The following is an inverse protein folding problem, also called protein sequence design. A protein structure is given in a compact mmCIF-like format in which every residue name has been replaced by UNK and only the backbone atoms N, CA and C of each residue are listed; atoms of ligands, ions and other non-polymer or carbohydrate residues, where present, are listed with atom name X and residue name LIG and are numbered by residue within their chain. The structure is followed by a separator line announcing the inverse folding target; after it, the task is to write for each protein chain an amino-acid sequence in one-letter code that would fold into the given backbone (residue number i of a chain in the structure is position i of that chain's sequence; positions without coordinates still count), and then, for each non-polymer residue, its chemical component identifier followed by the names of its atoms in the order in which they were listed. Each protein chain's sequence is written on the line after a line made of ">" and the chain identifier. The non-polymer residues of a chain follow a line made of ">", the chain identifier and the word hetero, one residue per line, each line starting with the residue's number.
data_IF_765950060934
#
_entry.id   IF_765950060934
#
_cell.length_a   1.000
_cell.length_b   1.000
_cell.length_c   1.000
_cell.angle_alpha   90.00
_cell.angle_beta   90.00
_cell.angle_gamma   90.00
#
_symmetry.space_group_name_H-M   'P 1'
#
loop_
_entity.id
_entity.type
_entity.pdbx_description
1 polymer ?
#
# COMPACT_ATOMS: atom_id res chain seq x y z
N UNK A 1 34.26 16.81 -3.29
CA UNK A 1 34.03 15.47 -2.21
C UNK A 1 32.98 14.06 -2.63
N UNK A 2 33.06 13.24 -4.03
CA UNK A 2 32.11 13.18 -4.26
C UNK A 2 32.65 11.90 -4.58
N UNK A 3 32.22 10.96 -4.02
CA UNK A 3 31.93 9.38 -4.57
C UNK A 3 31.51 8.60 -3.22
N UNK A 4 30.54 7.78 -3.50
CA UNK A 4 30.09 6.31 -3.36
C UNK A 4 28.35 6.16 -4.19
N UNK A 5 28.25 6.47 -5.42
CA UNK A 5 27.53 5.71 -6.15
C UNK A 5 27.34 4.45 -6.00
N UNK A 6 26.57 3.68 -5.07
CA UNK A 6 26.97 2.20 -5.18
C UNK A 6 26.28 0.92 -6.43
N UNK A 7 26.99 0.61 -7.08
CA UNK A 7 27.27 0.63 -8.54
C UNK A 7 26.01 -0.65 -8.43
N UNK A 8 24.93 -0.74 -9.34
CA UNK A 8 23.76 -1.91 -9.41
C UNK A 8 24.21 -3.27 -9.45
N UNK A 9 25.10 -3.52 -10.50
CA UNK A 9 25.53 -5.00 -9.96
C UNK A 9 26.76 -5.78 -8.96
N UNK A 10 26.63 -4.66 -7.79
CA UNK A 10 26.97 -5.36 -6.72
C UNK A 10 26.35 -5.80 -5.67
N UNK A 11 24.83 -4.78 -5.93
CA UNK A 11 23.56 -5.46 -5.31
C UNK A 11 23.40 -6.62 -5.53
N UNK A 12 23.00 -7.14 -6.62
CA UNK A 12 22.61 -8.30 -6.99
C UNK A 12 23.29 -9.44 -6.80
N UNK A 13 24.42 -9.57 -5.78
CA UNK A 13 25.64 -10.87 -5.67
C UNK A 13 25.37 -10.79 -4.13
N UNK A 14 25.26 -10.45 -3.39
CA UNK A 14 24.63 -10.47 -1.90
C UNK A 14 23.73 -10.94 -1.26
N UNK A 15 22.41 -11.24 -2.53
CA UNK A 15 20.99 -11.68 -1.98
C UNK A 15 21.00 -13.44 -2.92
N UNK A 16 22.04 -13.99 -3.38
CA UNK A 16 22.48 -14.83 -3.33
C UNK A 16 23.60 -16.32 -2.57
N UNK A 17 22.81 -17.04 -2.21
CA UNK A 17 23.26 -18.84 -1.45
C UNK A 17 21.91 -18.63 -0.24
N UNK A 18 20.95 -19.35 -0.58
CA UNK A 18 20.19 -20.43 -0.18
C UNK A 18 18.86 -21.07 -0.47
N UNK A 19 19.58 -21.93 -1.61
CA UNK A 19 18.84 -23.19 -2.17
C UNK A 19 18.96 -23.81 -1.54
N UNK A 20 17.79 -24.40 -1.20
CA UNK A 20 17.74 -25.95 -0.47
C UNK A 20 17.19 -26.64 -1.50
N UNK A 21 17.93 -27.48 -2.23
CA UNK A 21 16.93 -28.36 -3.29
C UNK A 21 16.69 -29.65 -2.51
N UNK A 22 15.29 -29.34 -2.51
CA UNK A 22 14.35 -30.73 -2.16
C UNK A 22 13.43 -31.51 -2.85
N UNK A 23 14.45 -32.46 -3.49
CA UNK A 23 13.76 -33.81 -3.95
C UNK A 23 12.06 -34.50 -4.26
N UNK A 24 11.57 -34.15 -4.94
CA UNK A 24 9.91 -34.10 -4.60
C UNK A 24 10.41 -35.69 -5.42
N UNK A 25 9.77 -36.45 -4.43
CA UNK A 25 9.50 -37.73 -4.51
C UNK A 25 8.08 -37.74 -4.39
N UNK A 26 7.18 -38.34 -5.46
CA UNK A 26 5.99 -38.37 -5.69
C UNK A 26 5.14 -39.58 -4.59
N UNK A 27 3.96 -39.17 -3.80
CA UNK A 27 3.38 -39.76 -3.26
C UNK A 27 1.90 -39.38 -3.61
N UNK A 28 0.54 -39.59 -4.00
CA UNK A 28 -0.44 -38.77 -4.16
C UNK A 28 -1.38 -38.79 -3.07
N UNK A 29 -1.68 -37.40 -2.56
CA UNK A 29 -2.44 -37.27 -1.15
C UNK A 29 -3.84 -36.60 -1.81
N UNK A 30 -5.33 -36.73 -1.06
CA UNK A 30 -6.35 -36.26 -1.68
C UNK A 30 -6.45 -35.07 -1.10
N UNK A 31 -7.07 -34.29 -1.96
CA UNK A 31 -7.47 -32.67 -1.56
C UNK A 31 -8.19 -32.29 -0.48
N UNK A 32 -8.64 -33.00 0.36
CA UNK A 32 -8.74 -33.09 1.78
C UNK A 32 -7.63 -32.68 3.03
N UNK A 33 -6.82 -33.42 2.73
CA UNK A 33 -5.34 -32.86 3.48
C UNK A 33 -5.16 -31.66 3.69
N UNK A 34 -4.95 -31.01 2.77
CA UNK A 34 -4.30 -29.66 2.38
C UNK A 34 -5.40 -28.39 3.11
N UNK A 35 -6.67 -29.05 2.95
CA UNK A 35 -7.45 -27.67 3.49
C UNK A 35 -7.85 -27.91 4.87
N UNK A 36 -7.83 -29.01 5.16
CA UNK A 36 -7.44 -29.53 7.00
C UNK A 36 -5.94 -28.28 7.82
N UNK A 37 -5.24 -28.81 6.98
CA UNK A 37 -3.75 -28.02 7.17
C UNK A 37 -3.67 -26.69 7.08
N UNK A 38 -4.70 -26.09 6.17
CA UNK A 38 -5.07 -24.45 5.60
C UNK A 38 -5.59 -23.95 6.94
N UNK A 39 -6.68 -24.62 7.31
CA UNK A 39 -7.70 -24.08 8.19
C UNK A 39 -7.46 -24.14 9.41
N UNK A 40 -5.85 -25.23 10.18
CA UNK A 40 -5.60 -25.56 11.06
C UNK A 40 -3.73 -24.58 11.42
N UNK A 41 -3.37 -23.62 10.15
CA UNK A 41 -2.62 -22.66 10.06
C UNK A 41 -3.44 -21.17 10.34
N UNK A 42 -4.40 -21.30 9.76
CA UNK A 42 -5.62 -20.29 9.91
C UNK A 42 -5.95 -20.10 11.22
N UNK A 43 -6.03 -20.78 12.01
CA UNK A 43 -6.32 -20.95 13.32
C UNK A 43 -5.23 -20.61 14.44
N UNK A 44 -4.45 -21.22 14.36
CA UNK A 44 -2.62 -21.11 14.92
C UNK A 44 -2.35 -19.56 14.76
N UNK A 45 -2.70 -18.88 13.98
CA UNK A 45 -2.70 -17.15 13.99
C UNK A 45 -3.17 -16.21 14.36
N UNK A 46 -4.26 -16.71 15.56
CA UNK A 46 -4.43 -15.84 16.20
C UNK A 46 -3.59 -15.63 17.36
N UNK A 47 -2.31 -15.47 17.06
CA UNK A 47 -1.30 -15.02 18.29
C UNK A 47 -1.79 -13.33 18.51
N UNK A 48 -1.95 -12.84 19.58
CA UNK A 48 -2.68 -11.86 19.92
C UNK A 48 -1.39 -10.20 19.72
N UNK A 49 -1.67 -9.85 18.83
CA UNK A 49 -1.06 -8.87 18.22
C UNK A 49 -1.70 -7.82 18.45
N UNK A 50 -0.93 -6.74 19.02
CA UNK A 50 -1.46 -5.30 19.28
C UNK A 50 -2.69 -4.66 18.20
N UNK A 51 -3.62 -4.35 18.46
CA UNK A 51 -4.49 -3.51 17.32
C UNK A 51 -3.76 -2.59 16.98
N UNK A 52 -3.58 -2.55 15.28
CA UNK A 52 -3.17 -1.76 15.04
C UNK A 52 -4.20 -0.24 14.09
N UNK A 53 -4.09 0.94 13.94
CA UNK A 53 -4.04 1.94 13.62
C UNK A 53 -4.09 2.17 11.90
N UNK A 54 -4.90 2.01 11.20
CA UNK A 54 -4.89 2.01 9.88
C UNK A 54 -5.68 3.13 9.09
N UNK A 55 -4.71 3.60 8.27
CA UNK A 55 -5.05 4.69 7.46
C UNK A 55 -5.35 4.67 5.71
N UNK A 56 -6.41 4.31 5.21
CA UNK A 56 -6.05 4.05 3.78
C UNK A 56 -6.76 5.07 3.69
N UNK A 57 -5.80 5.89 1.98
CA UNK A 57 -6.03 6.64 1.24
C UNK A 57 -6.24 6.35 -0.08
N UNK A 58 -7.42 6.58 -0.14
CA UNK A 58 -7.82 6.64 -1.45
C UNK A 58 -7.95 7.40 -2.61
N UNK A 59 -7.49 7.55 -3.67
CA UNK A 59 -7.76 8.82 -4.79
C UNK A 59 -8.10 8.45 -5.89
N UNK A 60 -8.72 7.40 -5.74
CA UNK A 60 -9.49 7.05 -7.82
C UNK A 60 -11.08 8.04 -7.36
N UNK A 61 -10.76 8.94 -8.78
CA UNK A 61 -12.02 10.03 -8.79
C UNK A 61 -13.55 9.09 -9.60
N UNK A 62 -13.03 7.53 -9.79
CA UNK A 62 -14.23 7.02 -10.11
C UNK A 62 -14.63 6.70 -9.24
N UNK A 63 -16.53 6.25 -9.21
CA UNK A 63 -17.75 6.24 -8.43
C UNK A 63 -17.03 4.68 -7.73
N UNK A 64 -17.61 4.48 -6.91
CA UNK A 64 -17.13 3.25 -5.36
C UNK A 64 -17.71 1.88 -6.39
N UNK A 65 -18.52 2.00 -7.20
CA UNK A 65 -18.89 0.48 -7.83
C UNK A 65 -18.72 0.61 -8.98
N UNK A 66 -17.30 1.34 -9.62
CA UNK A 66 -16.59 1.46 -10.62
C UNK A 66 -15.22 1.13 -10.50
N UNK A 67 -14.54 1.39 -9.58
CA UNK A 67 -13.18 1.70 -9.43
C UNK A 67 -12.99 0.52 -8.70
N UNK A 68 -11.41 0.21 -9.79
CA UNK A 68 -10.63 -1.08 -9.46
C UNK A 68 -9.65 -1.29 -8.05
N UNK A 69 -9.15 0.01 -8.47
CA UNK A 69 -8.18 0.15 -6.68
C UNK A 69 -8.97 0.25 -5.68
N UNK A 70 -10.23 1.23 -5.54
CA UNK A 70 -11.00 1.29 -4.59
C UNK A 70 -11.48 -0.73 -3.64
N UNK A 71 -11.90 -1.32 -5.09
CA UNK A 71 -12.03 -2.68 -5.07
C UNK A 71 -11.08 -3.58 -4.07
N UNK A 72 -9.77 -3.04 -4.44
CA UNK A 72 -9.01 -3.66 -4.18
C UNK A 72 -8.28 -3.68 -2.49
N UNK A 73 -8.95 -1.93 -2.47
CA UNK A 73 -8.65 -1.32 -0.91
C UNK A 73 -9.58 -1.61 0.18
N UNK A 74 -11.06 -2.30 -0.56
CA UNK A 74 -11.80 -2.84 0.35
C UNK A 74 -11.47 -4.13 0.36
N UNK A 75 -11.27 -4.85 -0.02
CA UNK A 75 -10.54 -6.38 0.18
C UNK A 75 -9.13 -6.37 1.38
N UNK A 76 -8.74 -5.44 1.09
CA UNK A 76 -7.33 -5.32 2.10
C UNK A 76 -7.88 -5.08 3.31
N UNK A 77 -9.01 -3.41 3.43
CA UNK A 77 -9.63 -3.33 4.69
C UNK A 77 -10.59 -4.74 5.27
N UNK A 78 -11.50 -5.70 4.20
CA UNK A 78 -12.12 -6.57 4.89
C UNK A 78 -10.95 -7.76 5.59
N UNK A 79 -9.72 -8.03 5.09
CA UNK A 79 -8.81 -8.85 5.74
C UNK A 79 -8.14 -8.00 7.04
N UNK A 80 -7.37 -6.82 6.88
CA UNK A 80 -7.35 -5.97 8.09
C UNK A 80 -8.22 -6.40 9.42
N UNK A 81 -9.72 -5.98 9.19
CA UNK A 81 -10.78 -5.65 10.23
C UNK A 81 -10.78 -7.05 10.76
N UNK A 82 -10.49 -8.12 10.01
CA UNK A 82 -10.50 -9.80 10.09
C UNK A 82 -9.77 -10.08 11.38
N UNK A 83 -8.66 -9.25 11.52
CA UNK A 83 -7.32 -9.50 11.99
C UNK A 83 -7.55 -8.58 13.55
N UNK A 84 -8.66 -7.90 13.58
CA UNK A 84 -8.47 -6.43 14.77
C UNK A 84 -8.14 -5.70 14.67
N UNK A 85 -7.84 -4.82 13.06
CA UNK A 85 -7.58 -3.88 13.23
C UNK A 85 -8.51 -2.81 12.58
N UNK A 86 -7.80 -1.45 13.38
CA UNK A 86 -8.91 -0.63 13.54
C UNK A 86 -8.44 0.34 11.81
N UNK A 87 -9.45 0.11 10.92
CA UNK A 87 -9.10 0.93 9.38
C UNK A 87 -9.87 2.29 9.32
N UNK A 88 -9.43 3.26 9.09
CA UNK A 88 -10.20 4.51 8.63
C UNK A 88 -9.63 4.89 7.24
N UNK A 89 -10.78 4.61 6.76
CA UNK A 89 -10.65 5.41 4.71
C UNK A 89 -11.02 7.08 4.77
N UNK A 90 -9.74 7.70 4.07
CA UNK A 90 -10.26 9.02 3.40
C UNK A 90 -10.29 8.92 1.85
N UNK A 91 -10.86 9.40 1.20
CA UNK A 91 -11.29 9.81 -0.19
C UNK A 91 -11.12 10.90 -0.82
N UNK A 92 -9.54 11.11 -1.08
CA UNK A 92 -8.65 12.13 -1.74
C UNK A 92 -9.23 12.04 -2.66
N UNK A 93 -10.09 12.02 -3.98
CA UNK A 93 -10.67 12.06 -5.25
C UNK A 93 -12.14 13.03 -4.70
N UNK A 94 -12.92 12.50 -3.83
CA UNK A 94 -14.10 13.58 -3.07
C UNK A 94 -13.84 14.43 -2.19
N UNK A 95 -13.21 14.68 -1.57
CA UNK A 95 -12.63 15.60 -0.40
C UNK A 95 -12.40 16.94 -1.07
N UNK A 96 -12.75 17.77 -0.48
CA UNK A 96 -11.76 19.13 -0.64
C UNK A 96 -10.74 19.04 -0.08
N UNK A 97 -9.39 19.38 -1.08
CA UNK A 97 -8.24 19.08 -1.36
C UNK A 97 -7.48 20.10 -2.03
N UNK A 98 -6.54 20.44 -1.31
CA UNK A 98 -5.17 21.80 -2.29
C UNK A 98 -4.01 21.29 -1.87
N UNK A 99 -3.35 21.48 -3.45
CA UNK A 99 -1.79 20.87 -2.96
C UNK A 99 -1.32 21.64 -1.83
N UNK A 100 0.05 21.48 -2.00
CA UNK A 100 1.48 22.04 -1.06
C UNK A 100 1.24 23.32 -2.29
N UNK A 101 1.56 24.80 -1.42
CA UNK A 101 1.88 25.69 -2.18
C UNK A 101 3.78 25.87 -2.09
N UNK A 102 3.93 24.96 -1.28
CA UNK A 102 5.71 25.68 -1.05
C UNK A 102 5.90 26.76 0.02
N UNK A 103 5.17 26.99 0.49
CA UNK A 103 4.74 28.67 1.42
C UNK A 103 5.54 28.40 2.80
N UNK A 104 6.27 27.43 2.78
CA UNK A 104 7.11 26.77 4.24
C UNK A 104 6.29 27.45 5.57
N UNK A 105 5.00 27.96 5.46
CA UNK A 105 4.69 28.51 6.77
C UNK A 105 3.78 27.31 7.90
N UNK A 106 4.19 25.88 7.58
CA UNK A 106 4.13 25.30 8.65
C UNK A 106 5.55 24.82 9.10
N UNK A 107 6.83 24.95 8.34
CA UNK A 107 7.92 24.95 9.21
C UNK A 107 8.36 23.22 9.25
N UNK A 108 7.45 22.69 8.62
CA UNK A 108 7.79 20.84 8.38
C UNK A 108 7.08 20.19 10.00
N UNK A 109 6.52 21.20 10.71
CA UNK A 109 5.80 20.16 11.77
C UNK A 109 5.12 21.21 12.69
N UNK A 110 4.53 22.54 11.87
CA UNK A 110 3.30 22.68 12.14
C UNK A 110 1.95 22.67 11.53
N UNK A 111 0.93 23.17 11.78
CA UNK A 111 -0.27 22.82 10.69
C UNK A 111 -0.29 24.28 9.61
N UNK A 112 -0.43 23.26 8.96
CA UNK A 112 -1.01 23.89 7.25
C UNK A 112 -1.76 25.17 7.31
N UNK A 113 -1.38 26.13 6.12
CA UNK A 113 -2.02 27.36 5.95
C UNK A 113 -4.01 26.89 5.60
N UNK A 114 -3.85 26.00 4.77
CA UNK A 114 -5.02 24.98 4.50
C UNK A 114 -5.46 24.76 5.35
N UNK A 115 -7.00 24.95 5.75
CA UNK A 115 -8.16 24.10 6.61
C UNK A 115 -9.00 23.31 6.00
N UNK A 116 -8.39 22.93 5.15
CA UNK A 116 -8.96 21.73 4.46
C UNK A 116 -9.38 19.86 4.84
N UNK A 117 -9.81 19.06 3.88
CA UNK A 117 -10.01 17.60 4.40
C UNK A 117 -8.82 17.36 4.32
N UNK A 118 -7.97 17.67 4.14
CA UNK A 118 -6.48 16.54 4.43
C UNK A 118 -5.85 17.19 5.64
N UNK A 119 -5.73 18.61 6.09
CA UNK A 119 -5.44 18.87 7.50
C UNK A 119 -6.61 19.01 8.50
N UNK A 120 -7.73 19.02 8.24
CA UNK A 120 -8.91 18.86 9.60
C UNK A 120 -9.42 17.51 9.29
N UNK A 121 -8.79 16.49 8.93
CA UNK A 121 -9.70 15.32 9.04
C UNK A 121 -8.93 14.26 8.54
N UNK A 122 -7.97 13.92 7.46
CA UNK A 122 -7.06 13.24 7.27
C UNK A 122 -5.65 12.90 8.28
N UNK A 123 -4.54 14.31 8.67
CA UNK A 123 -3.56 14.79 8.96
C UNK A 123 -3.92 13.97 10.58
N UNK A 124 -4.80 14.67 11.14
CA UNK A 124 -5.16 14.08 12.69
C UNK A 124 -5.20 12.05 12.85
N UNK A 125 -5.70 11.98 11.64
CA UNK A 125 -5.44 10.65 11.74
C UNK A 125 -4.27 9.70 11.17
N UNK A 126 -3.50 10.05 10.13
CA UNK A 126 -2.62 9.75 9.65
C UNK A 126 -1.12 9.62 10.80
N UNK A 127 -1.38 11.06 11.91
CA UNK A 127 -0.33 11.07 12.99
C UNK A 127 -0.89 9.98 13.94
N UNK A 128 -2.04 9.60 14.18
CA UNK A 128 -2.13 8.70 15.56
C UNK A 128 -2.53 7.05 14.95
N UNK A 129 -1.86 6.98 13.14
CA UNK A 129 -2.02 6.09 12.50
C UNK A 129 -0.33 4.71 12.96
N UNK A 130 -0.72 3.95 12.74
CA UNK A 130 0.69 2.91 12.97
C UNK A 130 1.18 2.39 11.09
N UNK A 131 0.05 2.63 10.57
CA UNK A 131 0.07 2.41 9.35
C UNK A 131 -0.56 3.33 7.60
N UNK A 132 0.08 3.79 6.83
CA UNK A 132 -0.45 3.95 6.00
C UNK A 132 -0.55 3.27 4.44
N UNK A 133 -1.90 3.05 4.06
CA UNK A 133 -1.93 2.37 2.98
C UNK A 133 -2.64 3.36 1.44
N UNK A 134 -1.59 3.65 0.44
CA UNK A 134 -1.18 4.30 -0.22
C UNK A 134 -2.26 3.63 -1.42
N UNK A 135 -3.55 4.18 -2.09
CA UNK A 135 -4.20 3.89 -3.38
C UNK A 135 -4.62 4.54 -3.88
N UNK A 136 -4.24 4.21 -5.43
CA UNK A 136 -3.98 5.13 -6.51
C UNK A 136 -4.21 3.61 -8.03
N UNK A 137 -5.35 4.81 -9.09
CA UNK A 137 -5.15 3.98 -10.03
C UNK A 137 -3.90 4.71 -10.61
N UNK A 138 -3.24 4.49 -11.47
CA UNK A 138 -2.15 4.83 -12.23
C UNK A 138 -2.41 5.27 -13.21
N UNK A 139 -2.15 7.00 -13.21
CA UNK A 139 -2.34 7.58 -14.77
C UNK A 139 -1.09 7.60 -15.07
N UNK A 140 -0.93 7.77 -16.67
CA UNK A 140 0.43 8.18 -16.93
C UNK A 140 1.50 8.11 -16.27
N UNK A 141 1.53 6.51 -16.05
CA UNK A 141 2.46 5.66 -15.13
C UNK A 141 2.90 6.17 -13.90
N UNK A 142 2.54 6.86 -12.82
CA UNK A 142 2.73 7.53 -11.87
C UNK A 142 1.32 7.45 -10.93
N UNK A 143 1.22 7.73 -9.62
CA UNK A 143 -0.20 7.93 -9.01
C UNK A 143 -1.10 9.09 -9.64
N UNK A 144 -2.03 9.16 -9.01
CA UNK A 144 -2.88 9.83 -9.35
C UNK A 144 -2.11 11.14 -9.21
N UNK A 145 -3.24 12.20 -9.40
CA UNK A 145 -3.08 13.46 -8.81
C UNK A 145 -3.36 14.21 -7.61
N UNK A 146 -4.62 13.46 -6.82
CA UNK A 146 -5.12 13.65 -5.95
C UNK A 146 -4.32 13.24 -4.80
N UNK A 147 -3.81 11.66 -5.12
CA UNK A 147 -2.55 11.02 -3.87
C UNK A 147 -1.52 12.15 -4.24
N UNK A 148 -0.95 12.35 -5.08
CA UNK A 148 -0.02 13.13 -4.94
C UNK A 148 0.08 14.69 -4.42
N UNK A 149 -1.15 15.07 -4.50
CA UNK A 149 -1.80 16.19 -3.28
C UNK A 149 -1.83 16.07 -2.05
N UNK A 150 -2.26 14.69 -1.90
CA UNK A 150 -1.85 14.05 -0.08
C UNK A 150 -0.57 14.19 0.16
N UNK A 151 0.32 13.35 -0.68
CA UNK A 151 1.79 12.95 -0.24
C UNK A 151 2.62 14.61 -0.28
N UNK A 152 1.94 15.41 -1.10
CA UNK A 152 2.88 16.80 -0.74
C UNK A 152 2.47 17.63 0.42
N UNK A 153 1.28 17.18 0.66
CA UNK A 153 1.10 17.85 2.22
C UNK A 153 1.93 17.08 3.57
N UNK A 154 2.80 15.76 3.19
CA UNK A 154 3.21 15.54 4.30
C UNK A 154 4.52 16.58 5.22
N UNK A 155 4.81 16.84 4.17
CA UNK A 155 5.93 18.42 4.45
C UNK A 155 5.32 18.87 5.78
N UNK A 156 4.15 19.44 5.84
CA UNK A 156 3.81 19.93 7.29
C UNK A 156 3.92 18.91 8.33
N UNK A 157 4.11 17.83 8.14
CA UNK A 157 4.29 16.77 9.58
C UNK A 157 5.46 16.07 8.95
N UNK A 158 6.18 16.01 8.57
CA UNK A 158 7.09 15.41 7.77
C UNK A 158 7.88 14.02 9.22
N UNK A 159 8.38 14.72 10.36
CA UNK A 159 9.27 14.15 11.15
C UNK A 159 8.23 13.22 11.80
N UNK A 160 6.82 13.37 11.77
CA UNK A 160 5.60 13.07 12.74
C UNK A 160 5.20 11.42 12.38
N UNK A 161 5.66 11.73 10.94
CA UNK A 161 4.96 10.62 9.85
C UNK A 161 5.60 9.97 9.31
N UNK A 162 7.23 9.98 10.01
CA UNK A 162 8.38 8.96 9.69
C UNK A 162 8.12 7.56 10.32
N UNK A 163 8.77 6.00 9.66
CA UNK A 163 8.57 5.18 11.09
C UNK A 163 7.47 4.10 10.76
N UNK A 164 7.03 4.70 10.10
CA UNK A 164 5.12 3.87 9.90
C UNK A 164 5.62 2.56 8.76
N UNK A 165 4.22 1.55 8.98
CA UNK A 165 4.03 0.68 8.43
C UNK A 165 3.51 1.56 6.70
N UNK A 166 4.04 1.00 6.37
CA UNK A 166 3.09 1.51 4.68
C UNK A 166 2.76 0.23 3.60
N UNK A 167 2.25 0.34 2.91
CA UNK A 167 1.31 0.09 1.33
C UNK A 167 1.10 0.45 0.32
N UNK A 168 1.65 -0.05 -0.59
CA UNK A 168 0.56 0.69 -1.96
C UNK A 168 0.15 -0.16 -2.80
N UNK A 169 -1.34 0.21 -3.09
CA UNK A 169 -2.25 -0.55 -3.52
C UNK A 169 -2.79 0.00 -5.05
N UNK A 170 -2.09 -0.46 -6.30
CA UNK A 170 -2.35 0.45 -7.60
C UNK A 170 -3.19 -0.67 -8.71
N UNK A 171 -3.74 -0.24 -9.41
CA UNK A 171 -4.58 -0.61 -10.61
C UNK A 171 -3.44 0.36 -11.88
N UNK A 172 -3.77 -0.61 -12.85
CA UNK A 172 -3.83 -0.34 -14.14
C UNK A 172 -4.60 -0.55 -15.31
N UNK A 173 -4.72 0.07 -16.47
CA UNK A 173 -5.57 -0.91 -17.61
C UNK A 173 -4.64 -1.56 -18.53
N UNK A 174 -3.37 -1.05 -18.34
CA UNK A 174 -2.08 -1.71 -18.98
C UNK A 174 -1.65 -3.10 -18.09
N UNK A 175 -1.11 -4.04 -19.23
CA UNK A 175 -0.85 -5.60 -18.81
C UNK A 175 0.59 -5.34 -18.58
N UNK A 176 1.44 -4.92 -19.44
CA UNK A 176 2.89 -4.57 -19.50
C UNK A 176 3.84 -5.04 -18.43
N UNK A 177 4.96 -5.64 -18.45
CA UNK A 177 5.89 -6.19 -17.15
C UNK A 177 6.17 -4.41 -16.43
N UNK A 178 6.16 -3.46 -17.58
CA UNK A 178 7.39 -2.36 -17.32
C UNK A 178 5.78 -1.48 -16.90
N UNK A 179 4.88 -1.68 -16.90
CA UNK A 179 3.48 -0.68 -16.10
C UNK A 179 3.84 0.31 -15.27
N UNK A 180 4.23 -0.88 -14.03
CA UNK A 180 4.08 -0.08 -12.69
C UNK A 180 5.77 0.33 -12.33
N UNK A 181 6.67 0.51 -13.25
CA UNK A 181 7.94 0.76 -12.54
C UNK A 181 7.97 1.79 -12.30
N UNK A 182 7.57 3.19 -12.51
CA UNK A 182 8.04 4.14 -12.52
C UNK A 182 7.12 4.66 -10.94
N UNK A 183 5.77 3.95 -10.72
CA UNK A 183 5.01 4.13 -9.55
C UNK A 183 5.62 3.17 -8.54
N UNK A 184 6.19 2.04 -8.92
CA UNK A 184 6.92 1.78 -7.76
C UNK A 184 8.25 2.50 -7.47
N UNK A 185 8.95 3.03 -8.32
CA UNK A 185 10.16 3.15 -7.76
C UNK A 185 9.99 4.59 -7.33
N UNK A 186 8.74 5.25 -7.54
CA UNK A 186 8.71 6.30 -6.63
C UNK A 186 7.90 6.24 -5.08
N UNK A 187 7.21 4.94 -5.33
CA UNK A 187 7.00 4.83 -3.99
C UNK A 187 8.04 4.06 -3.09
N UNK A 188 8.89 3.11 -3.24
CA UNK A 188 10.28 2.84 -2.81
C UNK A 188 11.25 4.15 -2.30
N UNK A 189 11.11 4.95 -3.44
CA UNK A 189 11.90 6.48 -2.96
C UNK A 189 11.73 7.23 -1.63
N UNK A 190 9.61 7.09 -1.70
CA UNK A 190 9.06 8.13 -0.84
C UNK A 190 8.88 6.35 0.45
N UNK A 191 8.90 5.72 0.59
CA UNK A 191 9.11 4.73 1.54
C UNK A 191 10.85 4.49 2.16
N UNK A 192 11.43 4.87 1.69
CA UNK A 192 13.33 4.92 1.89
C UNK A 192 13.31 6.53 2.63
N UNK A 193 12.70 7.66 2.13
CA UNK A 193 12.79 9.05 2.66
C UNK A 193 12.45 9.03 3.78
N UNK A 194 10.87 8.50 4.29
CA UNK A 194 10.33 8.58 5.45
C UNK A 194 10.53 7.16 6.50
N UNK A 195 11.53 6.68 6.25
CA UNK A 195 11.72 5.61 6.83
C UNK A 195 10.91 4.75 7.34
N UNK A 196 9.96 4.22 6.01
CA UNK A 196 7.97 3.29 6.45
C UNK A 196 8.83 1.82 6.46
N UNK A 197 8.01 1.43 6.83
CA UNK A 197 8.24 -0.24 7.05
C UNK A 197 7.13 -0.97 5.97
N UNK A 198 7.46 -1.11 4.52
CA UNK A 198 6.98 -1.48 3.38
C UNK A 198 6.14 -2.95 4.02
N UNK A 199 4.69 -3.14 4.44
CA UNK A 199 4.51 -4.71 4.08
C UNK A 199 3.77 -5.02 3.12
N UNK A 200 4.23 -4.74 1.72
CA UNK A 200 3.81 -4.84 0.67
C UNK A 200 3.04 -4.14 -0.56
N UNK A 201 3.15 -4.81 -1.63
CA UNK A 201 2.64 -4.34 -2.73
C UNK A 201 1.22 -4.73 -3.48
N UNK A 202 0.78 -4.27 -3.67
CA UNK A 202 -0.68 -4.74 -4.63
C UNK A 202 -0.91 -4.11 -5.95
N UNK A 203 -0.23 -5.06 -7.08
CA UNK A 203 -0.13 -4.07 -8.19
C UNK A 203 -1.21 -4.67 -9.35
N UNK A 204 -2.35 -4.34 -9.26
CA UNK A 204 -3.51 -4.88 -10.35
C UNK A 204 -3.42 -4.82 -11.48
N UNK A 205 -2.56 -5.07 -12.46
CA UNK A 205 -2.18 -5.05 -13.85
C UNK A 205 -3.73 -5.50 -14.09
N UNK A 206 -3.55 -4.65 -15.93
CA UNK A 206 -4.86 -5.32 -16.66
C UNK A 206 -6.03 -5.36 -15.84
N UNK A 207 -5.95 -4.38 -14.88
CA UNK A 207 -7.06 -4.15 -14.21
C UNK A 207 -8.17 -3.02 -15.01
N UNK A 208 -8.45 -2.96 -15.81
CA UNK A 208 -9.29 -1.98 -16.91
C UNK A 208 -10.88 -1.94 -16.61
N UNK A 209 -11.12 -3.13 -15.97
CA UNK A 209 -12.64 -2.73 -15.22
C UNK A 209 -12.83 -3.35 -13.85
N UNK A 210 -14.10 -2.90 -13.65
CA UNK A 210 -14.60 -3.50 -11.94
C UNK A 210 -14.13 -5.06 -11.73
N UNK A 211 -15.11 -5.41 -13.16
CA UNK A 211 -15.40 -7.36 -13.14
C UNK A 211 -13.77 -7.89 -13.33
N UNK A 212 -13.15 -7.10 -14.16
CA UNK A 212 -11.59 -7.70 -14.37
C UNK A 212 -10.84 -7.66 -12.67
N UNK A 213 -11.27 -6.65 -12.41
CA UNK A 213 -10.23 -6.72 -10.97
C UNK A 213 -10.79 -7.59 -9.81
N UNK A 214 -12.47 -8.06 -9.78
CA UNK A 214 -12.71 -8.68 -9.37
C UNK A 214 -12.71 -10.37 -9.67
N UNK A 215 -12.79 -10.82 -10.85
CA UNK A 215 -12.01 -12.00 -11.29
C UNK A 215 -10.93 -12.09 -10.98
N UNK A 216 -9.42 -11.33 -10.59
CA UNK A 216 -8.06 -11.13 -10.89
C UNK A 216 -7.72 -12.10 -9.43
N UNK A 217 -6.40 -12.44 -9.40
CA UNK A 217 -5.71 -12.52 -8.09
C UNK A 217 -5.48 -11.43 -7.25
N UNK A 218 -5.68 -10.49 -7.53
CA UNK A 218 -5.36 -9.19 -6.96
C UNK A 218 -6.15 -8.85 -5.53
N UNK A 219 -7.56 -9.36 -5.63
CA UNK A 219 -8.71 -9.23 -4.67
C UNK A 219 -8.02 -10.06 -3.55
N UNK A 220 -7.98 -11.27 -3.78
CA UNK A 220 -7.24 -12.45 -2.80
C UNK A 220 -5.99 -11.69 -2.23
N UNK A 221 -5.39 -11.59 -2.99
CA UNK A 221 -3.77 -10.68 -2.53
C UNK A 221 -4.26 -9.67 -1.48
N UNK A 222 -5.05 -8.84 -1.97
CA UNK A 222 -5.07 -7.76 -0.98
C UNK A 222 -5.45 -7.85 0.42
N UNK A 223 -6.27 -8.94 0.26
CA UNK A 223 -7.41 -9.22 1.34
C UNK A 223 -6.28 -10.60 2.23
N UNK A 224 -5.56 -11.12 1.65
CA UNK A 224 -4.77 -11.93 2.54
C UNK A 224 -3.30 -11.12 3.69
N UNK A 225 -2.66 -10.00 2.21
CA UNK A 225 -1.74 -9.37 2.93
C UNK A 225 -2.41 -8.38 4.48
N UNK A 226 -3.74 -8.16 4.46
CA UNK A 226 -4.69 -7.17 5.34
C UNK A 226 -4.86 -8.54 7.03
N UNK A 227 -5.26 -9.41 6.34
CA UNK A 227 -5.37 -10.69 7.18
C UNK A 227 -4.03 -11.06 7.77
N UNK A 228 -3.15 -10.74 7.57
CA UNK A 228 -1.74 -11.34 8.06
C UNK A 228 -1.20 -10.31 8.49
N UNK A 229 -1.69 -8.94 8.91
CA UNK A 229 -1.05 -8.26 9.98
C UNK A 229 -1.22 -8.40 11.17
#
# INVERSE_FOLDING_TARGET
>A
MMDKLINRRKFIRLAGVGAVSLLLAGCGLSGRDEKENYDKLVKGSISGGKSMKIVVINSSPHPKNESTSIYLSEQFTAGAQSAGHEVFTFDAANEETHPCRGCDKCHMDGPCIFKDAIETILMPKMLEADMLVLVTPLYYYSMSAQLKTVIDRFYSRTERLHRKKSMLIATAYNSADWTMTALTSHYDTLVSYMEWQDVGTVLGVGCGSRSLAESSKFGPQAYKIGAAL
#
